data_IF_974101142178
#
_entry.id   IF_974101142178
#
_cell.length_a   1.000
_cell.length_b   1.000
_cell.length_c   1.000
_cell.angle_alpha   90.00
_cell.angle_beta   90.00
_cell.angle_gamma   90.00
#
_symmetry.space_group_name_H-M   'P 1'
#
loop_
_entity.id
_entity.type
_entity.pdbx_description
1 polymer ?
#
# COMPACT_ATOMS: atom_id res chain seq x y z
N UNK A 1 11.99 -9.20 -4.23
CA UNK A 1 12.22 -8.84 -2.80
C UNK A 1 13.34 -9.41 -2.61
N UNK A 2 14.19 -9.79 -1.20
CA UNK A 2 14.81 -10.63 -0.12
C UNK A 2 14.48 -10.51 1.25
N UNK A 3 13.98 -11.32 1.45
CA UNK A 3 13.16 -11.10 3.09
C UNK A 3 14.02 -12.16 3.74
N UNK A 4 15.03 -12.38 4.66
CA UNK A 4 15.46 -13.12 5.85
C UNK A 4 14.84 -13.87 6.82
N UNK A 5 15.17 -14.89 7.06
CA UNK A 5 14.68 -15.63 8.00
C UNK A 5 15.28 -15.72 9.52
N UNK A 6 14.59 -15.72 10.44
CA UNK A 6 15.08 -15.92 12.12
C UNK A 6 16.65 -16.96 11.86
N UNK A 7 16.77 -18.07 11.26
CA UNK A 7 18.03 -18.39 11.22
C UNK A 7 18.96 -17.52 10.71
N UNK A 8 18.75 -17.09 9.52
CA UNK A 8 19.80 -16.09 8.81
C UNK A 8 19.93 -15.05 9.81
N UNK A 9 18.79 -14.66 10.48
CA UNK A 9 19.01 -13.74 11.47
C UNK A 9 20.08 -13.91 12.75
N UNK A 10 19.55 -14.96 13.38
CA UNK A 10 20.03 -15.53 14.62
C UNK A 10 22.05 -15.50 13.84
N UNK A 11 22.07 -15.90 12.78
CA UNK A 11 23.44 -16.75 12.54
C UNK A 11 23.99 -15.43 12.15
N UNK A 12 23.80 -14.55 11.79
CA UNK A 12 24.53 -12.87 11.22
C UNK A 12 24.70 -12.90 10.16
N UNK A 13 24.32 -13.39 9.20
CA UNK A 13 24.62 -13.11 7.94
C UNK A 13 24.69 -11.88 7.11
N UNK A 14 25.64 -11.80 6.34
CA UNK A 14 25.79 -10.48 5.80
C UNK A 14 25.10 -10.56 4.16
N UNK A 15 24.09 -10.18 4.04
CA UNK A 15 23.32 -10.31 3.17
C UNK A 15 23.41 -8.83 2.15
N UNK A 16 23.59 -7.65 2.77
CA UNK A 16 24.52 -7.14 1.69
C UNK A 16 25.86 -7.45 1.44
N UNK A 17 26.86 -7.72 2.06
CA UNK A 17 27.96 -8.36 1.60
C UNK A 17 27.85 -9.71 0.36
N UNK A 18 27.07 -10.27 0.66
CA UNK A 18 26.77 -11.52 0.00
C UNK A 18 25.89 -10.88 -1.34
N UNK A 19 25.07 -10.22 -1.13
CA UNK A 19 24.68 -9.39 -2.62
C UNK A 19 25.53 -8.69 -3.50
N UNK A 20 26.34 -8.19 -2.79
CA UNK A 20 27.59 -7.12 -3.26
C UNK A 20 28.75 -8.13 -4.05
N UNK A 21 28.96 -9.71 -3.69
CA UNK A 21 29.49 -10.20 -4.00
C UNK A 21 28.86 -11.08 -5.12
N UNK A 22 27.38 -11.18 -5.41
CA UNK A 22 26.66 -11.66 -6.74
C UNK A 22 26.99 -11.04 -7.65
N UNK A 23 26.41 -9.47 -7.59
CA UNK A 23 26.72 -8.83 -8.36
C UNK A 23 28.18 -8.47 -9.09
N UNK A 24 28.98 -8.42 -7.97
CA UNK A 24 30.86 -8.81 -8.68
C UNK A 24 30.92 -10.33 -9.38
N UNK A 25 29.98 -11.50 -9.48
CA UNK A 25 30.47 -12.52 -10.21
C UNK A 25 29.77 -12.82 -11.15
N UNK A 26 28.23 -11.90 -11.25
CA UNK A 26 27.27 -12.15 -11.78
C UNK A 26 27.04 -10.08 -12.35
N UNK A 27 27.81 -9.92 -12.87
CA UNK A 27 27.55 -8.86 -13.78
C UNK A 27 26.34 -8.10 -14.71
N UNK A 28 26.14 -9.38 -15.50
CA UNK A 28 24.64 -10.14 -16.27
C UNK A 28 23.29 -9.26 -15.58
N UNK A 29 23.45 -9.45 -14.55
CA UNK A 29 22.13 -9.30 -13.90
C UNK A 29 22.08 -7.39 -13.02
N UNK A 30 23.03 -7.06 -13.44
CA UNK A 30 22.81 -5.41 -12.34
C UNK A 30 21.77 -4.72 -12.84
N UNK A 31 21.06 -4.71 -13.97
CA UNK A 31 19.61 -4.39 -14.03
C UNK A 31 18.63 -4.30 -13.50
N UNK A 32 18.74 -5.85 -12.35
CA UNK A 32 17.79 -6.38 -11.66
C UNK A 32 17.68 -5.62 -10.33
N UNK A 33 16.85 -5.10 -9.84
CA UNK A 33 17.00 -4.53 -8.44
C UNK A 33 16.67 -5.82 -7.56
N UNK A 34 17.64 -5.65 -6.36
CA UNK A 34 17.42 -6.96 -5.40
C UNK A 34 17.11 -6.07 -3.88
N UNK A 35 16.03 -5.84 -3.80
CA UNK A 35 15.95 -5.12 -2.17
C UNK A 35 15.54 -6.06 -1.44
N UNK A 36 16.67 -5.50 -0.36
CA UNK A 36 17.14 -6.77 0.86
C UNK A 36 16.40 -6.23 2.00
N UNK A 37 15.50 -6.82 3.11
CA UNK A 37 15.18 -6.55 4.00
C UNK A 37 15.19 -7.88 5.17
N UNK A 38 15.78 -7.20 6.34
CA UNK A 38 16.06 -7.91 7.65
C UNK A 38 14.63 -8.07 8.48
N UNK A 39 13.96 -9.26 8.30
CA UNK A 39 12.96 -9.57 9.10
C UNK A 39 12.89 -10.76 10.00
N UNK A 40 13.87 -10.52 11.06
CA UNK A 40 13.83 -11.47 12.00
C UNK A 40 12.10 -11.69 12.96
N UNK A 41 12.33 -13.30 12.92
CA UNK A 41 10.77 -13.43 13.56
C UNK A 41 10.09 -13.60 14.70
N UNK A 42 11.65 -13.16 15.34
CA UNK A 42 11.45 -13.00 16.47
C UNK A 42 11.50 -11.47 17.81
N UNK A 43 10.87 -10.78 16.61
CA UNK A 43 10.95 -9.36 16.48
C UNK A 43 9.65 -8.72 15.85
N UNK A 44 8.98 -7.72 16.72
CA UNK A 44 7.48 -7.46 16.44
C UNK A 44 6.31 -7.99 15.72
N UNK A 45 5.51 -7.88 14.77
CA UNK A 45 5.01 -8.50 13.99
C UNK A 45 5.00 -8.90 12.86
N UNK A 46 4.29 -9.43 11.98
CA UNK A 46 3.91 -8.93 9.99
C UNK A 46 3.67 -7.80 9.74
N UNK A 47 2.85 -6.58 10.34
CA UNK A 47 2.85 -5.31 9.91
C UNK A 47 4.49 -4.69 10.21
N UNK A 48 4.91 -5.17 10.81
CA UNK A 48 6.63 -4.59 10.57
C UNK A 48 7.45 -5.14 9.77
N UNK A 49 7.50 -6.16 9.53
CA UNK A 49 8.20 -6.69 8.20
C UNK A 49 7.74 -6.23 7.05
N UNK A 50 6.69 -6.16 7.07
CA UNK A 50 5.83 -5.25 5.78
C UNK A 50 6.44 -3.97 5.51
N UNK A 51 5.89 -3.04 6.84
CA UNK A 51 6.68 -1.90 6.81
C UNK A 51 8.29 -1.53 6.62
N UNK A 52 8.82 -2.38 6.60
CA UNK A 52 10.38 -2.39 6.41
C UNK A 52 10.88 -2.68 5.07
N UNK A 53 9.63 -3.66 4.34
CA UNK A 53 9.98 -4.23 2.72
C UNK A 53 9.27 -2.88 1.76
N UNK A 54 8.50 -2.09 2.69
CA UNK A 54 7.94 -1.04 1.21
C UNK A 54 8.87 0.20 2.09
N UNK A 55 9.64 0.59 3.32
CA UNK A 55 10.75 1.42 3.20
C UNK A 55 11.81 1.10 2.58
N UNK A 56 12.23 0.10 2.52
CA UNK A 56 13.55 -0.31 1.24
C UNK A 56 12.88 -0.03 0.00
N UNK A 57 12.12 -1.07 -0.39
CA UNK A 57 11.66 -0.49 -1.63
C UNK A 57 11.37 0.70 -2.38
N UNK A 58 10.62 2.00 -1.70
CA UNK A 58 11.01 3.14 -1.79
C UNK A 58 11.91 3.93 -1.52
N UNK A 59 13.19 3.20 -0.93
CA UNK A 59 14.26 3.97 -0.58
C UNK A 59 15.07 3.72 -1.73
N UNK A 60 14.98 2.24 -2.49
CA UNK A 60 16.04 1.60 -3.55
C UNK A 60 15.38 1.75 -4.83
N UNK A 61 14.20 2.24 -4.77
CA UNK A 61 13.39 2.41 -6.08
C UNK A 61 12.87 3.37 -6.79
N UNK A 62 12.58 4.27 -6.02
CA UNK A 62 11.24 5.47 -6.06
C UNK A 62 12.78 6.81 -6.82
N UNK A 63 11.99 7.63 -7.89
CA UNK A 63 13.49 8.52 -8.15
C UNK A 63 12.48 9.60 -7.95
N UNK A 64 13.21 11.23 -7.50
CA UNK A 64 12.87 12.23 -7.38
C UNK A 64 12.67 12.95 -9.10
N UNK A 65 11.44 12.78 -9.17
CA UNK A 65 11.07 13.74 -10.31
C UNK A 65 11.13 15.29 -10.50
N UNK A 66 11.07 15.66 -11.74
CA UNK A 66 11.54 17.07 -11.84
C UNK A 66 10.12 17.92 -11.65
N UNK A 67 9.30 17.42 -11.89
CA UNK A 67 7.94 18.33 -11.89
C UNK A 67 6.94 17.31 -10.88
N UNK A 68 5.38 17.37 -10.74
CA UNK A 68 4.35 16.83 -10.04
C UNK A 68 4.09 16.69 -11.37
N UNK A 69 3.40 15.25 -12.02
CA UNK A 69 2.55 14.89 -12.43
C UNK A 69 1.49 15.42 -12.36
N UNK A 70 0.25 15.88 -12.93
CA UNK A 70 -1.12 16.38 -12.56
C UNK A 70 -1.69 15.14 -12.47
N UNK A 71 -2.61 14.73 -11.38
CA UNK A 71 -3.52 14.14 -11.69
C UNK A 71 -3.04 12.85 -10.68
N UNK A 72 -1.41 12.47 -11.04
CA UNK A 72 -0.64 11.46 -10.23
C UNK A 72 -0.56 11.63 -8.71
N UNK A 73 -1.28 10.70 -8.25
CA UNK A 73 -0.95 10.13 -6.77
C UNK A 73 0.10 8.50 -6.14
N UNK A 74 0.57 8.88 -5.30
CA UNK A 74 0.49 7.82 -4.62
C UNK A 74 -0.37 7.09 -3.49
N UNK A 75 -0.37 5.62 -3.53
CA UNK A 75 -1.45 5.38 -2.32
C UNK A 75 -0.29 4.07 -1.55
N UNK A 76 0.31 4.03 -0.38
CA UNK A 76 0.70 3.21 -0.12
C UNK A 76 -0.03 2.21 0.56
N UNK A 77 -0.55 0.61 0.25
CA UNK A 77 -1.62 0.18 0.96
C UNK A 77 -0.71 -0.95 2.03
N UNK A 78 -1.50 -0.47 2.88
CA UNK A 78 -1.44 -1.52 3.91
C UNK A 78 -1.41 -2.75 4.19
N UNK A 79 -1.04 -3.96 4.65
CA UNK A 79 -1.04 -5.21 4.46
C UNK A 79 -2.13 -5.27 4.95
N UNK A 80 -3.11 -5.00 5.32
CA UNK A 80 -4.42 -5.18 5.91
C UNK A 80 -5.92 -5.15 4.67
N UNK A 81 -5.22 -4.46 3.30
CA UNK A 81 -5.84 -4.52 2.44
C UNK A 81 -5.94 -5.69 1.52
N UNK A 82 -7.30 -6.37 1.02
CA UNK A 82 -7.47 -6.92 0.27
C UNK A 82 -7.18 -6.62 -1.56
N UNK A 83 -7.52 -8.01 -2.71
CA UNK A 83 -7.89 -7.24 -3.77
C UNK A 83 -8.57 -6.35 -4.31
N UNK A 84 -10.14 -6.89 -3.50
CA UNK A 84 -11.04 -5.91 -3.93
C UNK A 84 -11.40 -4.72 -3.09
N UNK A 85 -10.46 -4.43 -1.98
CA UNK A 85 -10.13 -3.13 -1.64
C UNK A 85 -9.72 -2.27 -2.52
N UNK A 86 -8.75 -3.05 -2.36
CA UNK A 86 -7.51 -2.03 -3.97
C UNK A 86 -8.00 -1.47 -5.02
N UNK A 87 -9.44 -2.72 -5.56
CA UNK A 87 -9.96 -2.10 -6.65
C UNK A 87 -10.86 -1.20 -6.46
N UNK A 88 -11.47 -1.50 -5.30
CA UNK A 88 -12.82 -0.19 -4.96
C UNK A 88 -12.13 0.84 -4.66
N UNK A 89 -10.61 0.82 -4.08
CA UNK A 89 -10.05 2.61 -3.66
C UNK A 89 -9.65 2.85 -5.29
N UNK A 90 -9.23 2.34 -5.98
CA UNK A 90 -8.66 2.35 -7.57
C UNK A 90 -9.70 3.39 -8.38
N UNK A 91 -10.98 2.93 -8.21
CA UNK A 91 -12.15 3.30 -8.77
C UNK A 91 -12.77 4.41 -7.98
N UNK A 92 -12.79 4.70 -7.02
CA UNK A 92 -13.11 5.48 -5.72
C UNK A 92 -11.96 7.00 -6.79
N UNK A 93 -10.58 6.50 -6.34
CA UNK A 93 -9.39 7.49 -6.65
C UNK A 93 -9.54 8.36 -7.80
N UNK A 94 -9.99 7.30 -9.06
CA UNK A 94 -10.22 7.57 -10.24
C UNK A 94 -11.45 8.77 -10.56
N UNK A 95 -12.54 8.29 -9.56
CA UNK A 95 -13.86 8.82 -9.67
C UNK A 95 -13.66 10.58 -9.34
N UNK A 96 -12.82 10.86 -8.42
CA UNK A 96 -11.83 12.01 -8.15
C UNK A 96 -10.79 12.79 -9.10
N UNK A 97 -10.53 11.88 -10.14
CA UNK A 97 -9.35 12.09 -11.45
C UNK A 97 -8.78 11.99 -11.24
N UNK A 98 -8.23 10.84 -10.08
CA UNK A 98 -6.72 11.06 -9.72
C UNK A 98 -6.04 9.67 -10.65
N UNK A 99 -4.87 9.51 -11.14
CA UNK A 99 -4.39 8.67 -11.54
C UNK A 99 -3.47 7.91 -10.71
N UNK A 100 -3.69 7.00 -9.95
CA UNK A 100 -2.87 6.25 -8.55
C UNK A 100 -1.79 5.57 -9.22
N UNK A 101 -1.03 5.63 -8.35
CA UNK A 101 0.32 4.60 -8.19
C UNK A 101 -0.31 3.90 -6.75
N UNK A 102 -0.53 2.36 -6.84
CA UNK A 102 -0.60 1.71 -5.97
C UNK A 102 0.57 0.67 -5.52
N UNK A 103 1.16 0.84 -4.65
CA UNK A 103 1.86 0.15 -4.15
C UNK A 103 2.04 -0.35 -2.40
N UNK A 104 1.98 -2.07 -2.51
CA UNK A 104 1.84 -3.01 -3.41
C UNK A 104 0.56 -2.80 -4.21
N UNK A 105 0.29 -2.69 -5.38
CA UNK A 105 -0.73 -3.56 -5.77
C UNK A 105 -1.50 -5.61 -6.06
N UNK A 106 -2.01 -5.62 -5.32
CA UNK A 106 -2.27 -6.66 -5.13
C UNK A 106 -3.36 -7.42 -6.15
N UNK A 107 -4.31 -6.29 -6.80
CA UNK A 107 -5.35 -6.57 -6.87
C UNK A 107 -4.96 -7.50 -8.54
N UNK A 108 -3.81 -6.80 -9.23
CA UNK A 108 -3.46 -7.59 -10.51
C UNK A 108 -3.32 -9.07 -10.41
N UNK A 109 -2.90 -9.39 -9.58
CA UNK A 109 -1.52 -10.50 -9.37
C UNK A 109 -2.45 -11.47 -8.37
N UNK A 110 -3.56 -11.28 -7.66
CA UNK A 110 -4.29 -12.18 -7.09
C UNK A 110 -6.34 -12.32 -6.92
N UNK A 111 -6.33 -11.97 -8.29
CA UNK A 111 -7.61 -11.67 -8.77
C UNK A 111 -8.05 -12.76 -9.02
N UNK A 112 -7.21 -13.76 -9.54
CA UNK A 112 -7.40 -15.23 -10.01
C UNK A 112 -7.52 -15.50 -11.25
N UNK A 113 -6.95 -14.44 -12.32
CA UNK A 113 -7.21 -14.66 -13.38
C UNK A 113 -6.14 -16.32 -14.14
N UNK A 114 -6.94 -17.17 -14.21
CA UNK A 114 -6.25 -18.17 -15.34
C UNK A 114 -5.43 -17.51 -16.23
N UNK A 115 -4.58 -17.65 -16.23
CA UNK A 115 -3.43 -16.99 -17.65
C UNK A 115 -3.89 -18.58 -18.71
N UNK A 116 -3.40 -17.96 -20.11
CA UNK A 116 -3.44 -19.22 -21.07
C UNK A 116 -2.55 -20.21 -21.26
N UNK A 117 -1.29 -19.53 -20.77
CA UNK A 117 0.27 -20.21 -20.45
C UNK A 117 0.22 -20.11 -18.97
N UNK A 118 0.89 -21.27 -18.74
CA UNK A 118 2.20 -20.96 -17.36
C UNK A 118 2.81 -20.24 -17.36
N UNK A 119 2.69 -19.09 -16.49
CA UNK A 119 3.89 -17.88 -16.25
C UNK A 119 4.65 -18.29 -14.83
N UNK A 120 5.68 -18.55 -14.82
CA UNK A 120 6.74 -18.59 -14.12
C UNK A 120 6.54 -17.79 -12.83
N UNK A 121 6.07 -16.40 -12.53
CA UNK A 121 5.66 -15.19 -11.89
C UNK A 121 4.41 -14.53 -12.06
N UNK A 122 4.37 -14.14 -11.14
CA UNK A 122 2.97 -13.71 -10.72
C UNK A 122 2.41 -12.59 -11.68
N UNK A 123 1.34 -11.66 -12.31
CA UNK A 123 1.28 -11.41 -13.22
C UNK A 123 0.40 -10.10 -12.72
N UNK A 124 1.06 -8.93 -13.31
CA UNK A 124 0.10 -7.63 -12.48
C UNK A 124 1.45 -7.32 -11.90
N UNK A 125 0.24 -6.43 -10.84
CA UNK A 125 1.30 -5.98 -9.92
C UNK A 125 1.83 -4.01 -10.12
N UNK A 126 2.05 -3.38 -8.84
CA UNK A 126 3.14 -2.61 -9.61
C UNK A 126 4.18 -2.63 -10.05
N UNK A 127 4.17 -2.14 -11.06
CA UNK A 127 5.13 -2.49 -12.09
C UNK A 127 6.92 -1.75 -11.74
N UNK A 128 8.08 -1.70 -11.66
CA UNK A 128 9.03 -1.03 -11.24
C UNK A 128 8.87 0.57 -11.69
N UNK A 129 8.71 0.49 -13.30
CA UNK A 129 8.51 2.31 -13.33
C UNK A 129 7.68 2.80 -13.41
N UNK A 130 6.71 2.43 -12.47
CA UNK A 130 5.57 2.86 -11.68
C UNK A 130 5.99 3.43 -10.23
N UNK A 131 7.16 2.48 -9.58
CA UNK A 131 7.55 2.55 -8.12
C UNK A 131 8.45 3.95 -8.54
N UNK A 132 9.30 4.08 -9.58
CA UNK A 132 10.29 4.84 -10.03
C UNK A 132 9.69 6.25 -10.39
N UNK A 133 8.39 6.29 -10.87
CA UNK A 133 7.59 7.56 -10.96
C UNK A 133 7.09 7.94 -9.76
N UNK A 134 6.82 7.19 -8.68
CA UNK A 134 6.18 7.93 -7.36
C UNK A 134 6.78 8.90 -6.78
N UNK A 135 8.18 9.50 -6.96
CA UNK A 135 8.49 10.63 -6.78
C UNK A 135 8.16 12.00 -7.71
N UNK A 136 7.45 11.53 -8.73
CA UNK A 136 6.56 12.77 -9.71
C UNK A 136 5.22 12.98 -8.91
N UNK A 137 5.00 12.11 -8.49
CA UNK A 137 3.67 12.54 -7.76
C UNK A 137 3.35 13.67 -6.81
N UNK A 138 1.82 14.10 -7.07
CA UNK A 138 1.37 15.50 -6.24
C UNK A 138 1.21 14.91 -5.12
N UNK A 139 0.76 14.04 -4.58
CA UNK A 139 0.27 13.83 -3.33
C UNK A 139 0.77 11.70 -2.79
N UNK A 140 1.20 11.66 -1.72
CA UNK A 140 1.10 10.18 -1.31
C UNK A 140 0.23 9.99 -0.39
N UNK A 141 -0.69 9.12 -0.42
CA UNK A 141 -2.05 8.91 0.69
C UNK A 141 -1.47 7.23 0.73
N UNK A 142 -1.19 7.56 2.25
CA UNK A 142 -0.75 6.32 3.24
C UNK A 142 -1.65 5.94 3.90
N UNK A 143 -2.23 4.34 3.39
CA UNK A 143 -3.75 3.79 4.22
C UNK A 143 -3.10 2.75 5.15
N UNK A 144 -3.32 2.67 6.60
CA UNK A 144 -2.32 2.05 7.44
C UNK A 144 -1.67 2.89 8.64
N UNK A 145 -1.69 3.15 9.59
CA UNK A 145 -0.49 3.79 10.40
C UNK A 145 0.55 3.33 10.58
N UNK A 146 0.66 1.70 10.37
CA UNK A 146 2.21 1.04 10.00
C UNK A 146 3.14 1.39 8.92
N UNK A 147 2.36 1.99 7.88
CA UNK A 147 2.91 2.71 6.82
C UNK A 147 3.55 4.23 6.61
N UNK A 148 3.63 4.51 7.72
CA UNK A 148 3.43 6.13 8.05
C UNK A 148 5.14 6.51 7.85
N UNK A 149 5.87 5.18 8.24
CA UNK A 149 7.73 5.27 7.94
C UNK A 149 8.06 5.16 6.62
N UNK A 150 6.89 4.60 5.61
CA UNK A 150 7.10 4.25 4.36
C UNK A 150 6.76 5.92 3.48
N UNK A 151 5.86 6.52 3.96
CA UNK A 151 5.59 8.00 3.53
C UNK A 151 6.58 9.10 3.78
N UNK A 152 7.17 8.91 4.83
CA UNK A 152 8.37 9.58 5.53
C UNK A 152 9.37 9.43 4.64
N UNK A 153 9.75 7.64 4.11
CA UNK A 153 10.51 7.73 3.39
C UNK A 153 10.71 8.71 1.82
N UNK A 154 9.76 8.35 1.39
CA UNK A 154 9.40 8.92 -0.20
C UNK A 154 9.45 10.56 0.22
N UNK A 155 8.97 11.06 1.19
CA UNK A 155 8.94 12.57 2.02
C UNK A 155 10.51 12.84 1.38
N UNK A 156 11.09 12.27 2.50
CA UNK A 156 12.71 12.86 2.97
C UNK A 156 13.12 12.36 1.51
N UNK A 157 12.93 11.49 0.72
CA UNK A 157 13.97 11.42 -0.82
C UNK A 157 13.42 11.87 -1.99
N UNK A 158 11.87 11.80 -2.07
CA UNK A 158 11.44 12.33 -3.30
C UNK A 158 10.97 13.99 -3.44
N UNK A 159 10.46 14.30 -2.01
CA UNK A 159 9.88 15.96 -2.14
C UNK A 159 8.57 15.41 -1.86
N UNK A 160 7.79 14.32 -2.08
CA UNK A 160 6.23 13.74 -2.53
C UNK A 160 5.67 14.38 -0.79
N UNK A 161 4.90 15.47 -0.66
CA UNK A 161 4.14 15.50 1.02
C UNK A 161 3.10 14.06 0.94
N UNK A 162 2.70 14.00 1.90
CA UNK A 162 2.17 12.87 1.99
C UNK A 162 0.72 13.07 3.26
N UNK A 163 -0.48 12.08 3.47
CA UNK A 163 -1.50 12.00 4.29
C UNK A 163 -1.29 10.71 4.65
N UNK A 164 -1.72 10.15 6.35
CA UNK A 164 -2.16 8.96 6.46
C UNK A 164 -3.59 8.80 6.87
N UNK A 165 -3.92 8.00 6.34
CA UNK A 165 -5.12 7.23 6.66
C UNK A 165 -5.09 6.16 7.55
N UNK A 166 -5.32 6.43 8.68
CA UNK A 166 -5.52 5.23 9.54
C UNK A 166 -6.33 4.20 9.87
N UNK A 167 -7.56 4.46 9.03
CA UNK A 167 -9.16 4.14 9.29
C UNK A 167 -9.82 4.57 8.14
N UNK A 168 -10.57 3.31 7.32
CA UNK A 168 -11.14 3.27 6.38
C UNK A 168 -12.97 2.76 6.14
N UNK A 169 -12.49 2.28 7.29
CA UNK A 169 -13.66 1.33 8.05
C UNK A 169 -14.83 2.35 8.94
N UNK A 170 -16.14 2.20 8.63
CA UNK A 170 -16.82 2.80 9.30
C UNK A 170 -16.86 4.63 8.97
N UNK A 171 -18.08 5.00 9.32
CA UNK A 171 -18.89 5.95 8.14
C UNK A 171 -18.59 7.11 8.31
N UNK A 172 -17.90 7.46 9.74
CA UNK A 172 -17.32 8.81 9.59
C UNK A 172 -15.97 8.80 9.14
N UNK A 173 -15.15 7.63 9.45
CA UNK A 173 -13.75 7.60 9.03
C UNK A 173 -13.82 7.79 7.57
N UNK A 174 -14.70 6.75 6.73
CA UNK A 174 -14.66 7.13 5.41
C UNK A 174 -15.51 8.01 4.87
N UNK A 175 -16.01 9.19 5.49
CA UNK A 175 -16.38 10.45 5.52
C UNK A 175 -15.31 11.41 5.48
N UNK A 176 -14.46 11.61 6.57
CA UNK A 176 -13.01 11.93 6.61
C UNK A 176 -12.24 11.69 5.37
N UNK A 177 -11.94 10.86 4.92
CA UNK A 177 -11.39 10.47 3.51
C UNK A 177 -11.61 11.00 2.61
N UNK A 178 -12.93 10.78 2.38
CA UNK A 178 -13.75 11.75 1.47
C UNK A 178 -13.66 12.98 0.97
N UNK A 179 -13.45 13.71 2.50
CA UNK A 179 -13.15 15.21 2.45
C UNK A 179 -11.50 15.50 1.61
N UNK A 180 -10.94 14.81 2.43
CA UNK A 180 -9.52 14.68 2.28
C UNK A 180 -9.35 14.48 0.40
N UNK A 181 -9.68 13.41 -0.18
CA UNK A 181 -9.86 13.35 -1.71
C UNK A 181 -10.45 14.55 -2.21
N UNK A 182 -11.41 15.12 -2.13
CA UNK A 182 -12.11 16.25 -2.23
C UNK A 182 -11.11 17.32 -1.93
N UNK A 183 -10.64 17.50 -0.80
CA UNK A 183 -8.91 18.63 -0.99
C UNK A 183 -8.11 18.65 -1.65
N UNK A 184 -8.00 17.54 -2.18
CA UNK A 184 -6.59 17.02 -2.40
C UNK A 184 -6.85 17.28 -4.20
N UNK A 185 -8.16 16.58 -4.85
CA UNK A 185 -8.49 17.17 -5.77
C UNK A 185 -9.07 18.31 -6.53
N UNK A 186 -9.50 19.14 -5.56
CA UNK A 186 -10.30 20.27 -6.18
C UNK A 186 -12.09 20.10 -6.34
N UNK A 187 -12.19 18.71 -6.24
CA UNK A 187 -13.57 18.00 -7.33
C UNK A 187 -14.45 17.82 -5.81
N UNK A 188 -15.96 17.48 -6.54
CA UNK A 188 -16.76 17.83 -5.89
C UNK A 188 -17.10 16.08 -5.48
N UNK A 189 -17.74 15.72 -4.61
CA UNK A 189 -18.27 14.50 -4.42
C UNK A 189 -18.99 14.02 -5.61
N UNK A 190 -18.93 12.72 -5.97
CA UNK A 190 -19.23 11.76 -6.59
C UNK A 190 -20.59 11.50 -6.45
N UNK A 191 -21.73 11.70 -7.52
CA UNK A 191 -23.09 11.21 -7.26
C UNK A 191 -23.59 10.11 -6.64
N UNK A 192 -22.42 9.03 -6.95
CA UNK A 192 -23.11 7.48 -6.35
C UNK A 192 -22.71 7.46 -5.31
N UNK A 193 -21.91 8.02 -4.12
CA UNK A 193 -21.21 8.02 -3.47
C UNK A 193 -22.03 8.77 -2.14
N UNK A 194 -23.00 9.37 -2.66
CA UNK A 194 -24.39 10.20 -2.30
C UNK A 194 -25.22 9.08 -1.85
N UNK A 195 -25.36 8.06 -3.17
CA UNK A 195 -26.68 6.81 -2.99
C UNK A 195 -25.59 6.05 -1.99
N UNK A 196 -24.68 5.45 -1.87
CA UNK A 196 -23.88 4.19 -1.29
C UNK A 196 -23.69 4.75 0.26
N UNK A 197 -23.30 5.56 0.59
CA UNK A 197 -23.66 6.49 2.10
C UNK A 197 -25.04 6.58 2.56
N UNK A 198 -25.83 6.94 1.77
CA UNK A 198 -27.51 6.60 2.22
C UNK A 198 -27.81 4.92 1.88
N UNK A 199 -27.54 3.97 1.30
CA UNK A 199 -27.75 2.30 1.16
C UNK A 199 -27.07 2.09 2.66
N UNK A 200 -25.90 2.58 3.06
CA UNK A 200 -24.93 2.03 4.27
C UNK A 200 -26.24 2.36 5.32
N UNK A 201 -26.62 3.54 5.35
CA UNK A 201 -26.90 4.38 6.94
C UNK A 201 -28.43 3.52 6.90
N UNK A 202 -29.14 2.93 6.02
CA UNK A 202 -30.61 2.68 6.05
C UNK A 202 -29.82 1.18 6.50
N UNK A 203 -29.22 0.11 5.64
CA UNK A 203 -28.44 -1.17 6.32
C UNK A 203 -28.47 -1.09 7.42
N UNK A 204 -27.49 -0.12 8.54
CA UNK A 204 -27.64 0.61 9.70
C UNK A 204 -28.54 0.27 10.34
N UNK A 205 -29.62 1.21 9.73
CA UNK A 205 -31.15 1.33 10.63
C UNK A 205 -31.68 -0.06 10.46
N UNK A 206 -31.97 -0.89 9.35
CA UNK A 206 -32.26 -2.28 9.31
C UNK A 206 -31.75 -3.18 10.09
N UNK A 207 -30.59 -3.27 10.84
CA UNK A 207 -29.80 -4.21 11.28
C UNK A 207 -30.07 -3.91 12.51
N UNK A 208 -29.76 -2.71 13.37
CA UNK A 208 -29.77 -1.91 14.66
C UNK A 208 -30.20 -2.72 15.70
N UNK A 209 -31.58 -3.76 15.29
CA UNK A 209 -32.14 -4.49 16.39
C UNK A 209 -31.34 -5.72 16.45
N UNK A 210 -30.37 -6.59 15.57
CA UNK A 210 -30.07 -7.49 15.36
C UNK A 210 -28.67 -7.45 16.06
N UNK A 211 -27.60 -6.40 16.06
CA UNK A 211 -26.36 -5.96 16.09
C UNK A 211 -26.37 -5.56 17.42
N UNK A 212 -27.18 -4.57 17.90
CA UNK A 212 -27.07 -3.88 19.09
C UNK A 212 -26.90 -4.59 20.50
N UNK A 213 -25.52 -4.66 21.06
CA UNK A 213 -25.18 -5.50 22.42
C UNK A 213 -24.95 -6.46 21.83
N UNK A 214 -24.21 -6.86 20.78
CA UNK A 214 -23.65 -7.94 20.62
C UNK A 214 -21.97 -7.35 21.42
N UNK A 215 -21.66 -9.15 21.44
CA UNK A 215 -20.01 -8.82 21.83
C UNK A 215 -19.06 -9.51 21.13
N UNK A 216 -18.24 -9.14 20.79
CA UNK A 216 -17.41 -9.73 20.10
C UNK A 216 -16.00 -9.82 20.33
N UNK A 217 -14.70 -10.75 20.17
CA UNK A 217 -13.78 -10.58 20.52
C UNK A 217 -12.70 -10.73 19.15
N UNK A 218 -12.23 -9.45 19.17
CA UNK A 218 -11.33 -9.82 17.91
C UNK A 218 -9.50 -9.69 17.94
N UNK A 219 -8.91 -10.79 17.38
CA UNK A 219 -7.63 -10.63 17.93
C UNK A 219 -6.82 -10.69 16.11
N UNK A 220 -6.21 -8.95 15.91
CA UNK A 220 -5.80 -9.11 14.45
C UNK A 220 -4.82 -8.06 14.33
N UNK A 221 -4.23 -8.01 13.56
CA UNK A 221 -2.89 -6.82 13.06
C UNK A 221 -3.25 -5.07 13.67
N UNK A 222 -2.73 -4.62 14.23
CA UNK A 222 -2.89 -3.51 14.71
C UNK A 222 -3.38 -2.53 13.48
N UNK A 223 -3.62 -2.35 12.22
CA UNK A 223 -4.06 -1.50 11.17
C UNK A 223 -5.47 -2.18 10.99
N UNK A 224 -5.57 -3.60 10.88
CA UNK A 224 -6.93 -3.97 10.69
C UNK A 224 -7.89 -3.92 12.32
N UNK A 225 -7.10 -4.03 12.94
CA UNK A 225 -7.80 -4.26 14.52
C UNK A 225 -8.36 -2.77 14.53
N UNK A 226 -7.54 -1.87 13.98
CA UNK A 226 -8.41 -0.06 14.33
C UNK A 226 -9.01 0.30 13.07
N UNK A 227 -9.17 -0.28 11.88
CA UNK A 227 -9.67 0.33 10.83
C UNK A 227 -10.99 1.10 10.89
#
# INVERSE_FOLDING_TARGET
>A
GLCSTGLTETKGEDIAGEIALFRKKHPEHAGVPVIAVSTPDFRGSHEDGFREAMVRTIEELATPGPKPVPGQINVLAGSHLTVADIDSLRDLLESFGFDPIILPDLSRSLDGIVPDSFEPVSLGGTTLSEISRMGSSEHTIVLGESLRAAGEALLKKCGVPFVVVSRLMGLAAFDRFLVTLRHLSGRDYPRFLVRERNRLSDAMLDSHFYLGGLRAALALEPDLLYD
#
